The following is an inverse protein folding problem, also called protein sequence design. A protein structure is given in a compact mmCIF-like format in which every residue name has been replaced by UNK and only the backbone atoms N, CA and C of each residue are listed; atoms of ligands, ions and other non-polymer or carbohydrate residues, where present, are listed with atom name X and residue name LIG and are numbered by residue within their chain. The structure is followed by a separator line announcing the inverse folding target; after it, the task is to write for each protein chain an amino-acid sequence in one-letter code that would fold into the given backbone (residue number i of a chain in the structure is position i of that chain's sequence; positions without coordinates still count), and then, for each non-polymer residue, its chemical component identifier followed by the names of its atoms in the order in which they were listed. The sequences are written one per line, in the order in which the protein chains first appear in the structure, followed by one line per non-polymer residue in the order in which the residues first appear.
data_IF_304802072501
#
_entry.id   IF_304802072501
#
_cell.length_a   1.000
_cell.length_b   1.000
_cell.length_c   1.000
_cell.angle_alpha   90.00
_cell.angle_beta   90.00
_cell.angle_gamma   90.00
#
_symmetry.space_group_name_H-M   'P 1'
#
loop_
_entity.id
_entity.type
_entity.pdbx_description
1 polymer ?
#
# COMPACT_ATOMS: atom_id res chain seq x y z
N UNK A 1 -18.65 -15.26 8.32
CA UNK A 1 -17.33 -14.55 8.40
C UNK A 1 -16.59 -15.39 9.02
N UNK A 2 -15.13 -15.50 8.63
CA UNK A 2 -14.28 -16.31 9.27
C UNK A 2 -13.34 -15.48 10.09
N UNK A 3 -13.30 -15.51 11.21
CA UNK A 3 -12.57 -14.58 12.09
C UNK A 3 -10.31 -14.85 11.61
N UNK A 4 -10.41 -15.66 11.03
CA UNK A 4 -8.93 -16.05 10.75
C UNK A 4 -8.95 -15.27 9.51
N UNK A 5 -9.50 -15.14 8.65
CA UNK A 5 -9.50 -14.33 7.56
C UNK A 5 -9.68 -13.04 7.88
N UNK A 6 -10.69 -12.40 8.10
CA UNK A 6 -10.73 -10.99 8.61
C UNK A 6 -9.86 -10.52 9.32
N UNK A 7 -8.64 -11.21 10.19
CA UNK A 7 -7.19 -10.62 10.62
C UNK A 7 -5.99 -10.87 9.57
N UNK A 8 -6.01 -11.99 9.04
CA UNK A 8 -5.09 -11.76 8.01
C UNK A 8 -5.71 -10.41 6.58
N UNK A 9 -6.85 -10.43 6.35
CA UNK A 9 -7.13 -8.94 5.42
C UNK A 9 -6.90 -7.47 6.17
N UNK A 10 -6.73 -7.29 7.22
CA UNK A 10 -6.58 -6.79 8.20
C UNK A 10 -5.03 -6.35 7.93
N UNK A 11 -4.53 -7.42 8.85
CA UNK A 11 -2.67 -7.33 8.73
C UNK A 11 -2.04 -6.91 7.01
N UNK A 12 -2.49 -7.47 6.10
CA UNK A 12 -2.60 -7.41 4.63
C UNK A 12 -2.59 -6.02 4.16
N UNK A 13 -3.67 -5.39 4.26
CA UNK A 13 -4.18 -4.18 3.74
C UNK A 13 -3.49 -3.09 4.60
N UNK A 14 -3.53 -3.65 5.99
CA UNK A 14 -2.31 -2.25 7.10
C UNK A 14 -0.94 -2.36 6.87
N UNK A 15 -0.29 -3.67 6.41
CA UNK A 15 0.90 -3.75 5.89
C UNK A 15 1.33 -2.82 4.40
N UNK A 16 -0.02 -3.05 3.83
CA UNK A 16 0.01 -2.32 2.62
C UNK A 16 0.47 -0.71 2.55
N UNK A 17 -0.81 -0.31 3.59
CA UNK A 17 -0.76 1.10 3.73
C UNK A 17 0.90 1.72 4.32
N UNK A 18 1.22 0.71 5.43
CA UNK A 18 2.08 1.01 6.01
C UNK A 18 3.76 1.19 4.85
N UNK A 19 3.36 0.23 4.00
CA UNK A 19 4.58 0.13 3.11
C UNK A 19 4.60 1.47 1.90
N UNK A 20 3.16 1.97 1.94
CA UNK A 20 3.13 3.04 1.15
C UNK A 20 3.78 4.48 1.47
N UNK A 21 3.09 4.17 2.61
CA UNK A 21 3.52 5.74 3.94
C UNK A 21 5.04 5.95 4.11
N UNK A 22 5.53 4.47 3.70
CA UNK A 22 7.15 4.49 4.31
C UNK A 22 7.55 5.32 2.77
N UNK A 23 7.29 4.67 1.50
CA UNK A 23 8.03 4.81 0.41
C UNK A 23 7.43 6.48 0.01
N UNK A 24 6.27 7.07 0.46
CA UNK A 24 6.00 8.56 0.76
C UNK A 24 6.92 9.91 1.35
N UNK A 25 6.93 8.90 2.23
CA UNK A 25 8.26 9.51 3.85
C UNK A 25 9.26 9.26 2.70
N UNK A 26 9.96 8.49 2.26
CA UNK A 26 11.18 8.40 2.03
C UNK A 26 11.31 9.79 0.66
N UNK A 27 10.42 9.49 -0.11
CA UNK A 27 10.52 10.86 -1.04
C UNK A 27 10.44 12.25 -0.45
N UNK A 28 9.54 12.56 0.10
CA UNK A 28 9.22 13.67 1.14
C UNK A 28 10.30 14.08 1.36
N UNK A 29 11.15 13.05 2.47
CA UNK A 29 12.14 13.22 3.11
C UNK A 29 13.51 13.47 1.99
N UNK A 30 13.50 12.86 0.90
CA UNK A 30 14.39 13.17 0.07
C UNK A 30 14.93 14.78 -1.39
N UNK A 31 13.42 14.64 -1.48
CA UNK A 31 12.92 15.57 -2.11
C UNK A 31 12.46 17.19 -1.06
N UNK A 32 12.13 16.94 -0.39
CA UNK A 32 11.60 18.30 0.39
C UNK A 32 10.57 18.51 -0.39
N UNK A 33 9.96 17.84 -1.05
CA UNK A 33 8.63 18.10 -1.87
C UNK A 33 7.70 17.35 -1.08
N UNK A 34 6.70 17.94 -0.07
CA UNK A 34 5.45 16.91 0.30
C UNK A 34 4.15 17.06 -0.74
N UNK A 35 4.15 17.99 -1.71
CA UNK A 35 3.19 18.10 -2.54
C UNK A 35 3.18 16.99 -3.71
N UNK A 36 4.27 17.25 -4.10
CA UNK A 36 4.49 16.13 -4.85
C UNK A 36 4.43 15.09 -4.51
N UNK A 37 5.09 14.44 -3.22
CA UNK A 37 4.88 13.23 -2.56
C UNK A 37 3.18 12.80 -2.55
N UNK A 38 2.37 13.74 -2.33
CA UNK A 38 0.80 13.17 -2.78
C UNK A 38 0.70 13.04 -3.78
N UNK A 39 1.00 13.64 -4.92
CA UNK A 39 1.01 13.37 -6.34
C UNK A 39 1.48 12.12 -6.70
N UNK A 40 2.16 11.43 -5.76
CA UNK A 40 3.30 9.82 -6.50
C UNK A 40 2.04 9.33 -6.95
N UNK A 41 1.05 9.08 -6.73
CA UNK A 41 -0.07 8.28 -7.02
C UNK A 41 -0.78 8.60 -8.26
N UNK A 42 -0.81 10.12 -8.97
CA UNK A 42 -1.64 10.50 -10.16
C UNK A 42 -0.50 10.93 -10.87
N UNK A 43 0.77 11.12 -10.64
CA UNK A 43 1.59 12.11 -11.80
C UNK A 43 2.67 11.00 -11.72
N UNK A 44 3.33 10.80 -12.97
CA UNK A 44 4.73 9.76 -13.16
C UNK A 44 5.69 10.73 -12.65
N UNK A 45 6.22 10.03 -11.61
CA UNK A 45 7.28 10.99 -10.33
C UNK A 45 8.64 9.58 -10.51
N UNK A 46 9.84 10.52 -10.89
CA UNK A 46 10.89 10.04 -11.12
C UNK A 46 11.48 9.31 -9.20
N UNK A 47 11.03 8.28 -8.91
CA UNK A 47 11.51 7.34 -8.10
C UNK A 47 12.71 6.62 -7.98
N UNK A 48 13.72 6.99 -6.92
CA UNK A 48 14.42 5.88 -6.76
C UNK A 48 14.17 4.84 -6.39
N UNK A 49 15.47 3.83 -6.70
CA UNK A 49 15.11 2.19 -6.79
C UNK A 49 14.80 1.79 -5.66
N UNK A 50 14.88 2.67 -4.48
CA UNK A 50 14.92 1.77 -2.77
C UNK A 50 12.92 2.44 -2.98
N UNK A 51 12.63 3.46 -3.32
CA UNK A 51 11.36 4.07 -3.22
C UNK A 51 10.64 3.38 -4.24
N UNK A 52 11.03 2.93 -5.14
CA UNK A 52 10.25 2.45 -5.93
C UNK A 52 9.45 0.71 -5.60
N UNK A 53 11.15 0.20 -4.79
CA UNK A 53 10.66 -1.52 -4.08
C UNK A 53 9.70 -1.22 -3.33
N UNK A 54 9.56 -0.07 -2.46
CA UNK A 54 8.89 0.13 -1.09
C UNK A 54 7.51 0.45 -1.51
N UNK A 55 7.11 0.96 -3.27
CA UNK A 55 6.15 1.60 -3.35
C UNK A 55 5.48 0.27 -4.05
N UNK A 56 6.22 -0.63 -4.99
CA UNK A 56 5.73 -1.79 -5.38
C UNK A 56 5.48 -3.19 -4.19
N UNK A 57 5.85 -3.25 -3.38
CA UNK A 57 5.39 -3.84 -2.25
C UNK A 57 4.18 -3.78 -1.65
N UNK A 58 4.44 -2.28 -1.77
CA UNK A 58 2.85 -1.62 -0.43
C UNK A 58 2.01 -2.02 -1.45
N UNK A 59 1.91 -1.35 -2.71
CA UNK A 59 1.01 -1.94 -3.81
C UNK A 59 0.26 -3.20 -3.84
N UNK A 60 1.08 -3.60 -3.80
CA UNK A 60 0.93 -5.50 -4.19
C UNK A 60 0.37 -6.17 -2.81
N UNK A 61 0.71 -5.44 -1.72
CA UNK A 61 0.20 -5.54 -0.34
C UNK A 61 -1.25 -5.76 -0.21
N UNK A 62 -1.32 -4.83 -0.72
CA UNK A 62 -2.35 -3.42 -0.76
C UNK A 62 -3.55 -4.27 -1.43
N UNK A 63 -3.13 -4.49 -2.63
CA UNK A 63 -4.41 -4.99 -3.81
C UNK A 63 -4.39 -6.63 -3.42
N UNK A 64 -3.57 -7.19 -2.76
CA UNK A 64 -3.84 -8.78 -1.95
C UNK A 64 -4.78 -8.53 -0.96
N UNK A 65 -4.49 -7.74 -0.27
CA UNK A 65 -5.42 -7.54 0.89
C UNK A 65 -7.10 -6.94 0.68
N UNK A 66 -7.00 -6.44 -0.55
CA UNK A 66 -8.43 -6.21 -0.96
C UNK A 66 -8.68 -7.47 -1.60
N UNK A 67 -8.45 -8.16 -2.46
CA UNK A 67 -9.01 -9.48 -2.75
C UNK A 67 -9.28 -10.00 -2.29
N UNK A 68 -8.16 -10.74 -1.28
CA UNK A 68 -8.80 -11.35 0.39
C UNK A 68 -10.29 -11.31 0.84
N UNK A 69 -10.31 -9.72 1.51
CA UNK A 69 -11.32 -8.72 1.19
C UNK A 69 -12.58 -9.05 0.54
N UNK A 70 -12.87 -8.88 -0.89
CA UNK A 70 -13.62 -9.03 -1.66
C UNK A 70 -14.21 -10.92 -1.45
N UNK A 71 -12.95 -11.40 -1.38
CA UNK A 71 -13.24 -13.50 -1.52
C UNK A 71 -13.72 -13.20 -0.16
N UNK A 72 -13.57 -12.92 0.98
CA UNK A 72 -14.48 -13.00 2.29
C UNK A 72 -15.83 -12.93 2.26
N UNK A 73 -16.11 -11.53 1.32
CA UNK A 73 -17.50 -10.86 1.68
C UNK A 73 -18.32 -11.72 -0.08
N UNK A 74 -17.59 -12.53 -0.26
CA UNK A 74 -18.53 -13.00 -1.24
C UNK A 74 -18.73 -14.56 -1.26
N UNK A 75 -17.70 -15.48 -0.25
CA UNK A 75 -18.01 -16.80 0.14
C UNK A 75 -18.54 -16.78 1.49
N UNK A 76 -18.73 -15.57 2.49
CA UNK A 76 -19.08 -15.56 4.21
C UNK A 76 -20.07 -13.99 4.01
N UNK A 77 -20.21 -13.60 3.29
CA UNK A 77 -21.30 -11.84 3.46
C UNK A 77 -22.49 -12.87 3.44
#
# INVERSE_FOLDING_TARGET
MNVIVTILENVLIGSGIICLLLAISLYGKRTADWGGACLLFVKRIDLSLQEHKWYRIGVSLFFIGVLVRILNLTLWG
#
